data_IF_183000549680
#
_entry.id   IF_183000549680
#
_cell.length_a   1.000
_cell.length_b   1.000
_cell.length_c   1.000
_cell.angle_alpha   90.00
_cell.angle_beta   90.00
_cell.angle_gamma   90.00
#
_symmetry.space_group_name_H-M   'P 1'
#
loop_
_entity.id
_entity.type
_entity.pdbx_description
1 polymer ?
#
# COMPACT_ATOMS: atom_id res chain seq x y z
N UNK A 1 31.27 -2.53 6.77
CA UNK A 1 30.59 -3.19 5.76
C UNK A 1 31.29 -4.67 5.28
N UNK A 2 30.10 -5.53 6.12
CA UNK A 2 30.63 -7.02 5.39
C UNK A 2 29.33 -7.38 4.79
N UNK A 3 30.29 -8.83 3.81
CA UNK A 3 29.52 -9.45 3.34
C UNK A 3 28.54 -10.22 4.14
N UNK A 4 28.38 -10.02 5.10
CA UNK A 4 27.58 -11.42 6.03
C UNK A 4 26.11 -11.17 5.33
N UNK A 5 25.24 -11.84 4.35
CA UNK A 5 24.21 -12.17 4.27
C UNK A 5 23.20 -12.45 5.83
N UNK A 6 22.85 -10.78 6.47
CA UNK A 6 21.49 -10.85 7.13
C UNK A 6 20.66 -11.70 6.55
N UNK A 7 19.63 -12.16 7.52
CA UNK A 7 18.52 -12.69 6.94
C UNK A 7 17.44 -11.25 6.81
N UNK A 8 17.92 -11.03 5.45
CA UNK A 8 17.07 -9.87 4.55
C UNK A 8 16.10 -10.20 4.84
N UNK A 9 14.90 -9.27 5.37
CA UNK A 9 13.48 -8.86 5.91
C UNK A 9 12.78 -9.50 3.95
N UNK A 10 12.17 -10.00 3.73
CA UNK A 10 11.01 -10.33 2.37
C UNK A 10 10.57 -8.84 2.46
N UNK A 11 10.21 -8.33 2.78
CA UNK A 11 9.70 -6.63 2.60
C UNK A 11 10.80 -5.91 2.08
N UNK A 12 12.03 -5.52 2.11
CA UNK A 12 12.96 -4.90 1.90
C UNK A 12 13.34 -4.78 0.45
N UNK A 13 13.33 -3.71 0.09
CA UNK A 13 13.79 -3.48 -1.68
C UNK A 13 14.90 -2.34 -1.32
N UNK A 14 16.06 -2.23 -2.32
CA UNK A 14 16.63 -1.31 -2.99
C UNK A 14 16.01 0.26 -2.19
N UNK A 15 14.40 0.97 -2.75
CA UNK A 15 14.35 1.84 -2.17
C UNK A 15 14.23 1.88 -1.22
N UNK A 16 13.94 1.00 0.19
CA UNK A 16 13.53 1.08 1.61
C UNK A 16 15.08 1.28 2.34
N UNK A 17 15.86 0.62 1.62
CA UNK A 17 17.81 0.44 2.14
C UNK A 17 18.10 1.65 1.71
N UNK A 18 17.96 1.90 0.84
CA UNK A 18 18.43 3.61 0.61
C UNK A 18 17.42 4.44 1.09
N UNK A 19 16.12 4.78 1.45
CA UNK A 19 15.49 5.43 2.58
C UNK A 19 14.94 5.97 1.12
N UNK A 20 15.39 6.55 -0.14
CA UNK A 20 14.42 6.88 -1.17
C UNK A 20 12.83 6.53 -1.24
N UNK A 21 12.16 5.46 -0.77
CA UNK A 21 10.93 5.46 -0.86
C UNK A 21 10.31 6.01 0.03
N UNK A 22 10.91 6.42 1.41
CA UNK A 22 10.03 7.03 2.06
C UNK A 22 10.37 9.02 2.00
N UNK A 23 11.14 9.35 0.92
CA UNK A 23 11.31 10.70 0.56
C UNK A 23 10.16 9.98 -0.52
N UNK A 24 9.87 9.66 -1.22
CA UNK A 24 9.15 8.90 -2.68
C UNK A 24 7.42 9.24 -1.75
N UNK A 25 7.37 8.50 -0.46
CA UNK A 25 6.39 8.75 0.02
C UNK A 25 5.72 10.27 0.15
N UNK A 26 6.58 11.04 1.06
CA UNK A 26 6.01 12.12 1.07
C UNK A 26 5.66 12.92 -0.36
N UNK A 27 6.56 12.76 -1.53
CA UNK A 27 6.40 13.47 -2.21
C UNK A 27 5.47 13.22 -2.98
N UNK A 28 4.90 11.77 -3.00
CA UNK A 28 3.24 11.18 -3.83
C UNK A 28 2.29 11.77 -3.06
N UNK A 29 2.40 11.59 -1.29
CA UNK A 29 1.58 12.48 -0.93
C UNK A 29 0.89 13.90 -1.08
N UNK A 30 1.91 14.90 -1.41
CA UNK A 30 1.81 15.99 -1.70
C UNK A 30 1.98 16.57 -3.09
N UNK A 31 2.44 15.57 -4.07
CA UNK A 31 2.41 16.17 -5.72
C UNK A 31 1.03 15.31 -6.28
N UNK A 32 1.39 13.80 -5.97
CA UNK A 32 0.17 12.90 -6.42
C UNK A 32 -1.15 13.66 -6.41
N UNK A 33 -1.58 12.89 -7.86
CA UNK A 33 -3.38 13.16 -8.16
C UNK A 33 -3.99 11.67 -8.22
N UNK A 34 -4.76 11.39 -7.07
CA UNK A 34 -5.46 9.90 -6.98
C UNK A 34 -6.37 10.04 -7.98
N UNK A 35 -6.61 8.59 -8.03
CA UNK A 35 -7.70 8.30 -8.99
C UNK A 35 -8.24 7.34 -8.78
N UNK A 36 -9.79 7.00 -9.27
CA UNK A 36 -10.41 5.86 -8.71
C UNK A 36 -10.10 4.49 -9.24
N UNK A 37 -9.90 3.66 -8.25
CA UNK A 37 -9.20 2.12 -9.39
C UNK A 37 -10.33 1.79 -9.65
N UNK A 38 -11.93 2.23 -10.19
CA UNK A 38 -12.83 1.19 -10.33
C UNK A 38 -13.14 2.31 -11.89
N UNK A 39 -13.11 3.71 -11.78
CA UNK A 39 -13.83 4.73 -12.92
C UNK A 39 -12.49 5.32 -13.29
N UNK A 40 -11.52 4.91 -12.98
CA UNK A 40 -9.82 6.01 -13.30
C UNK A 40 -10.27 7.64 -13.20
N UNK A 41 -11.21 8.11 -12.62
CA UNK A 41 -11.79 9.43 -12.52
C UNK A 41 -10.87 9.90 -11.50
N UNK A 42 -10.59 10.83 -11.84
CA UNK A 42 -9.76 12.18 -10.50
C UNK A 42 -10.87 12.15 -9.75
N UNK A 43 -10.49 11.72 -7.93
CA UNK A 43 -10.77 11.54 -6.94
C UNK A 43 -10.59 13.22 -6.40
N UNK A 44 -11.27 13.77 -6.17
CA UNK A 44 -11.43 15.21 -5.55
C UNK A 44 -12.19 15.00 -4.15
N UNK A 45 -11.23 16.05 -3.27
CA UNK A 45 -12.02 16.60 -1.79
C UNK A 45 -12.69 17.79 -1.88
N UNK A 46 -14.25 17.38 -1.57
CA UNK A 46 -14.78 18.84 -1.54
C UNK A 46 -14.29 19.66 0.04
N UNK A 47 -14.28 20.58 0.08
CA UNK A 47 -13.88 21.43 1.33
C UNK A 47 -15.45 22.06 1.57
N UNK A 48 -15.25 21.84 2.98
CA UNK A 48 -16.78 22.88 3.71
C UNK A 48 -16.82 23.78 3.28
N UNK A 49 -15.76 25.07 2.67
CA UNK A 49 -15.81 26.55 2.09
C UNK A 49 -16.65 25.95 0.44
N UNK A 50 -16.34 25.13 0.05
CA UNK A 50 -16.66 24.95 -1.21
C UNK A 50 -18.17 24.58 -1.42
N UNK A 51 -18.67 23.71 -0.14
CA UNK A 51 -19.98 23.77 0.07
C UNK A 51 -20.83 24.66 0.40
N UNK A 52 -20.22 25.57 1.08
CA UNK A 52 -20.86 26.82 1.82
C UNK A 52 -20.70 27.28 0.92
N UNK A 53 -19.70 28.10 0.22
CA UNK A 53 -20.24 28.93 -1.14
C UNK A 53 -20.64 28.65 -2.15
N UNK A 54 -21.36 27.06 -2.83
CA UNK A 54 -21.87 26.52 -3.58
C UNK A 54 -23.17 26.84 -2.98
N UNK A 55 -23.64 26.49 -1.82
CA UNK A 55 -25.31 26.76 -0.75
C UNK A 55 -25.62 28.70 -1.23
N UNK A 56 -24.41 29.66 -0.74
CA UNK A 56 -24.50 30.68 -0.87
C UNK A 56 -24.85 31.41 -2.42
N UNK A 57 -24.57 30.53 -3.50
CA UNK A 57 -24.95 30.58 -4.42
C UNK A 57 -26.43 30.50 -5.14
N UNK A 58 -27.06 29.77 -4.05
CA UNK A 58 -28.82 29.94 -4.52
C UNK A 58 -29.46 30.92 -3.86
N UNK A 59 -30.63 30.97 -4.36
CA UNK A 59 -31.83 32.30 -4.60
C UNK A 59 -31.73 32.49 -2.93
N UNK A 60 -31.38 33.81 -3.01
CA UNK A 60 -31.60 34.21 -1.47
C UNK A 60 -32.72 34.35 -0.72
N UNK A 61 -32.92 33.96 0.49
CA UNK A 61 -33.86 34.15 1.44
C UNK A 61 -34.95 32.72 1.83
N UNK A 62 -34.59 31.72 0.50
CA UNK A 62 -34.60 30.17 0.23
C UNK A 62 -34.23 29.42 1.59
N UNK A 63 -35.21 28.71 1.98
CA UNK A 63 -35.36 28.12 3.58
C UNK A 63 -34.54 26.55 2.99
N UNK A 64 -33.17 26.72 4.04
CA UNK A 64 -32.34 24.97 3.83
C UNK A 64 -32.20 24.39 5.32
N UNK A 65 -32.45 23.10 5.31
CA UNK A 65 -31.76 22.44 6.23
C UNK A 65 -30.84 21.29 6.07
N UNK A 66 -29.81 21.74 7.06
CA UNK A 66 -28.39 21.05 7.05
C UNK A 66 -28.56 19.35 7.74
N UNK A 67 -28.38 18.18 7.02
CA UNK A 67 -28.90 17.21 7.37
C UNK A 67 -27.47 16.20 7.61
N UNK A 68 -27.58 15.39 8.69
CA UNK A 68 -26.31 14.81 8.83
C UNK A 68 -26.79 13.00 8.18
N UNK A 69 -26.42 12.44 7.09
CA UNK A 69 -26.96 10.81 7.44
C UNK A 69 -26.09 9.86 8.28
N UNK A 70 -27.52 9.35 8.73
CA UNK A 70 -27.06 8.18 9.86
C UNK A 70 -27.45 6.55 10.14
N UNK A 71 -26.28 6.21 10.02
CA UNK A 71 -26.35 4.86 10.17
C UNK A 71 -26.65 4.24 11.95
N UNK A 72 -27.74 2.84 12.03
CA UNK A 72 -27.15 2.28 13.11
C UNK A 72 -25.93 1.44 13.67
N UNK A 73 -25.50 1.67 14.65
CA UNK A 73 -24.50 0.80 15.30
C UNK A 73 -24.56 -0.99 15.62
N UNK A 74 -23.93 -1.76 15.76
CA UNK A 74 -23.86 -2.98 15.82
C UNK A 74 -24.62 -3.07 17.00
N UNK A 75 -26.11 -4.19 17.46
CA UNK A 75 -26.75 -3.74 18.38
C UNK A 75 -27.09 -2.82 18.89
N UNK A 76 -27.38 -1.90 17.99
CA UNK A 76 -27.73 -0.30 18.70
C UNK A 76 -29.47 -0.21 18.37
N UNK A 77 -30.57 0.31 18.93
CA UNK A 77 -31.54 0.33 18.84
C UNK A 77 -32.27 1.80 18.40
N UNK A 78 -32.79 1.95 17.13
CA UNK A 78 -33.23 3.60 16.86
C UNK A 78 -33.26 4.58 18.10
N UNK A 79 -33.89 3.86 19.24
CA UNK A 79 -34.46 4.38 20.09
C UNK A 79 -32.79 5.15 20.87
N UNK A 80 -32.04 4.17 21.45
CA UNK A 80 -30.97 4.49 22.17
C UNK A 80 -30.10 5.10 20.93
N UNK A 81 -30.35 5.31 19.69
CA UNK A 81 -29.69 6.68 18.85
C UNK A 81 -29.99 8.01 18.88
N UNK A 82 -31.88 7.81 18.96
CA UNK A 82 -32.29 9.24 19.39
C UNK A 82 -31.92 9.71 20.91
N UNK A 83 -31.54 9.03 21.94
CA UNK A 83 -31.52 9.03 23.51
C UNK A 83 -29.96 9.77 23.29
N UNK A 84 -28.87 8.78 22.60
CA UNK A 84 -27.68 9.66 22.57
C UNK A 84 -27.46 10.77 21.49
N UNK A 85 -28.20 11.31 20.86
CA UNK A 85 -28.56 12.37 20.25
C UNK A 85 -29.04 13.45 20.77
N UNK A 86 -30.44 12.85 21.61
CA UNK A 86 -31.08 14.47 22.39
C UNK A 86 -29.79 14.75 23.46
N UNK A 87 -29.05 13.66 23.86
CA UNK A 87 -28.15 13.91 25.21
C UNK A 87 -26.78 15.33 24.63
N UNK A 88 -26.66 14.77 23.16
CA UNK A 88 -25.81 15.92 22.31
C UNK A 88 -26.68 17.51 22.01
N UNK A 89 -28.11 17.68 22.43
CA UNK A 89 -28.83 18.72 22.32
C UNK A 89 -29.63 18.53 20.80
N UNK A 90 -29.25 17.87 20.23
CA UNK A 90 -30.18 17.45 19.04
C UNK A 90 -31.69 17.62 19.19
N UNK A 91 -32.32 17.19 18.53
CA UNK A 91 -34.16 18.13 18.83
C UNK A 91 -34.93 17.31 17.83
N UNK A 92 -34.31 16.76 16.29
CA UNK A 92 -35.27 16.32 15.47
C UNK A 92 -33.93 15.75 14.16
N UNK A 93 -35.34 14.70 13.74
CA UNK A 93 -34.89 13.34 12.65
C UNK A 93 -35.77 13.62 11.31
N UNK A 94 -35.13 13.72 10.21
CA UNK A 94 -36.11 13.14 9.26
C UNK A 94 -35.87 11.49 9.09
N UNK A 95 -36.98 10.80 9.42
CA UNK A 95 -37.19 9.52 9.04
C UNK A 95 -37.73 9.07 7.54
N UNK A 96 -37.16 8.03 6.35
CA UNK A 96 -38.10 8.36 5.50
C UNK A 96 -38.53 9.79 4.91
N UNK A 97 -38.09 10.55 4.68
CA UNK A 97 -38.73 11.84 4.44
C UNK A 97 -39.81 12.78 5.30
N UNK A 98 -40.18 11.97 6.33
CA UNK A 98 -41.01 12.71 7.05
C UNK A 98 -40.07 13.17 8.67
N UNK A 99 -40.40 14.17 8.88
CA UNK A 99 -39.54 14.88 9.98
C UNK A 99 -40.29 14.67 11.68
N UNK A 100 -39.55 14.48 11.88
CA UNK A 100 -39.79 14.09 13.48
C UNK A 100 -39.12 15.04 14.69
N UNK A 101 -39.54 15.31 15.69
CA UNK A 101 -39.10 15.95 16.91
C UNK A 101 -39.12 14.23 17.95
N UNK A 102 -38.01 14.83 18.58
CA UNK A 102 -37.27 13.43 19.67
C UNK A 102 -38.12 13.35 20.81
N UNK A 103 -39.31 14.63 21.28
CA UNK A 103 -40.05 14.33 22.44
C UNK A 103 -41.63 13.48 21.77
N UNK A 104 -41.40 13.39 20.05
CA UNK A 104 -42.36 12.65 19.87
C UNK A 104 -42.20 11.02 19.59
N UNK A 105 -43.36 10.22 19.57
CA UNK A 105 -43.34 8.97 19.70
C UNK A 105 -43.07 8.61 18.27
N UNK A 106 -41.72 7.68 17.85
CA UNK A 106 -41.26 7.99 16.46
C UNK A 106 -41.36 6.51 16.16
N UNK A 107 -42.01 5.97 15.03
CA UNK A 107 -42.58 4.24 14.62
C UNK A 107 -41.21 3.83 13.87
N UNK A 108 -40.27 3.24 14.24
CA UNK A 108 -39.41 2.49 12.98
C UNK A 108 -39.31 1.26 12.76
N UNK A 109 -39.40 0.63 11.89
CA UNK A 109 -39.74 -0.86 10.92
C UNK A 109 -38.84 -1.26 10.88
N UNK A 110 -38.11 -1.91 11.61
CA UNK A 110 -36.70 -2.50 11.35
C UNK A 110 -36.45 -3.71 10.32
N UNK A 111 -37.83 -3.75 9.56
CA UNK A 111 -37.89 -4.50 8.56
C UNK A 111 -37.81 -3.97 6.94
N UNK A 112 -38.01 -2.78 6.99
CA UNK A 112 -37.17 -1.81 5.95
C UNK A 112 -36.71 -1.31 6.03
N UNK A 113 -35.87 -0.65 4.49
CA UNK A 113 -35.03 0.26 4.39
C UNK A 113 -34.96 1.84 4.56
N UNK A 114 -34.88 1.71 6.08
CA UNK A 114 -34.95 3.37 6.54
C UNK A 114 -33.40 4.39 6.42
N UNK A 115 -33.98 5.14 5.54
CA UNK A 115 -33.26 6.48 5.67
C UNK A 115 -33.28 7.21 6.86
N UNK A 116 -31.93 7.36 7.64
CA UNK A 116 -32.10 8.27 9.16
C UNK A 116 -31.53 9.47 8.71
N UNK A 117 -31.96 10.34 8.62
CA UNK A 117 -30.69 11.79 8.89
C UNK A 117 -31.25 13.01 9.79
N UNK A 118 -30.12 13.16 10.45
CA UNK A 118 -30.25 14.48 11.66
C UNK A 118 -30.34 15.14 10.98
N UNK A 119 -31.50 16.36 11.84
CA UNK A 119 -31.29 17.62 11.91
C UNK A 119 -30.22 18.79 12.23
N UNK A 120 -29.29 18.45 11.79
CA UNK A 120 -28.04 19.72 12.33
C UNK A 120 -28.47 21.24 12.74
N UNK A 121 -28.73 21.91 11.79
CA UNK A 121 -29.36 23.51 11.54
C UNK A 121 -30.48 24.10 10.10
N UNK A 122 -30.89 25.12 10.69
CA UNK A 122 -32.68 24.78 9.82
C UNK A 122 -31.83 26.67 9.55
N UNK A 123 -31.55 26.78 8.04
CA UNK A 123 -31.14 28.20 7.88
C UNK A 123 -32.10 28.50 6.70
N UNK A 124 -31.72 30.21 6.59
CA UNK A 124 -32.37 31.05 5.37
C UNK A 124 -31.27 31.25 4.34
N UNK A 125 -31.01 31.20 3.49
CA UNK A 125 -29.77 31.43 2.70
C UNK A 125 -29.56 33.42 2.39
N UNK A 126 -28.75 33.72 3.14
CA UNK A 126 -28.08 34.97 2.94
C UNK A 126 -26.74 35.28 3.07
N UNK A 127 -26.19 36.39 2.57
CA UNK A 127 -24.34 36.49 2.98
C UNK A 127 -23.96 36.09 4.24
N UNK A 128 -24.67 36.86 5.65
CA UNK A 128 -23.94 36.93 6.45
C UNK A 128 -24.31 35.78 7.39
N UNK A 129 -25.07 34.20 7.08
CA UNK A 129 -25.10 32.89 7.37
C UNK A 129 -23.83 32.14 7.49
N UNK A 130 -22.96 32.86 6.68
CA UNK A 130 -21.85 32.22 5.92
C UNK A 130 -21.20 31.35 7.18
N UNK A 131 -20.30 31.98 8.37
CA UNK A 131 -20.15 31.40 9.66
C UNK A 131 -20.92 30.02 10.52
N UNK A 132 -21.93 30.52 9.96
CA UNK A 132 -23.22 29.58 11.10
C UNK A 132 -23.24 28.34 10.26
N UNK A 133 -23.22 28.58 8.95
CA UNK A 133 -23.38 27.50 7.74
C UNK A 133 -22.47 26.64 7.76
N UNK A 134 -20.83 27.27 8.04
CA UNK A 134 -19.96 26.26 7.70
C UNK A 134 -19.44 25.52 9.23
N UNK A 135 -20.26 26.00 10.23
CA UNK A 135 -20.02 25.62 11.74
C UNK A 135 -21.10 24.20 11.71
N UNK A 136 -22.21 24.27 10.86
CA UNK A 136 -23.31 23.42 10.77
C UNK A 136 -22.66 22.49 9.69
N UNK A 137 -21.86 22.81 8.91
CA UNK A 137 -21.51 21.91 7.83
C UNK A 137 -20.66 20.98 8.62
N UNK A 138 -19.24 21.36 9.06
CA UNK A 138 -18.15 21.07 9.66
C UNK A 138 -18.84 19.88 10.80
N UNK A 139 -20.08 19.92 11.86
CA UNK A 139 -20.72 19.45 12.75
C UNK A 139 -21.81 18.22 11.96
N UNK A 140 -22.37 18.61 10.84
CA UNK A 140 -23.26 17.37 10.14
C UNK A 140 -21.84 16.54 9.53
N UNK A 141 -20.85 16.97 8.54
CA UNK A 141 -19.57 16.15 8.37
C UNK A 141 -19.04 15.31 9.30
N UNK A 142 -18.62 15.56 10.82
CA UNK A 142 -18.12 14.65 11.86
C UNK A 142 -18.99 13.73 12.27
N UNK A 143 -20.36 13.94 12.33
CA UNK A 143 -21.10 12.66 12.59
C UNK A 143 -21.54 11.99 11.56
N UNK A 144 -21.79 12.26 10.44
CA UNK A 144 -21.90 11.53 9.14
C UNK A 144 -21.06 10.86 8.43
N UNK A 145 -19.96 10.64 8.68
CA UNK A 145 -18.16 10.43 8.43
C UNK A 145 -18.34 10.82 6.94
N UNK A 146 -17.94 11.94 6.89
CA UNK A 146 -18.24 13.23 5.61
C UNK A 146 -19.08 13.33 4.82
N UNK A 147 -19.97 13.07 5.22
CA UNK A 147 -21.57 12.97 4.34
C UNK A 147 -22.23 13.88 4.71
N UNK A 148 -23.01 14.81 3.75
CA UNK A 148 -24.14 16.00 4.08
C UNK A 148 -24.99 16.33 3.07
N UNK A 149 -26.73 16.28 3.64
CA UNK A 149 -27.42 16.42 2.75
C UNK A 149 -27.69 17.68 3.27
N UNK A 150 -28.31 18.80 1.77
CA UNK A 150 -28.95 19.77 2.12
C UNK A 150 -30.06 19.74 1.21
N UNK A 151 -31.10 19.68 2.59
CA UNK A 151 -32.75 19.22 2.22
C UNK A 151 -33.07 21.10 1.34
N UNK A 152 -33.45 21.48 0.40
CA UNK A 152 -34.50 22.24 0.04
C UNK A 152 -36.10 22.18 0.00
N UNK A 153 -36.51 23.19 -0.38
CA UNK A 153 -38.23 23.05 -0.68
C UNK A 153 -38.48 21.88 -1.37
N UNK A 154 -37.83 21.52 -2.21
CA UNK A 154 -37.93 20.93 -3.64
C UNK A 154 -37.09 19.61 -3.85
N UNK A 155 -36.04 20.16 -3.40
CA UNK A 155 -34.68 18.67 -4.03
C UNK A 155 -33.96 18.47 -2.58
N UNK A 156 -33.01 17.65 -2.87
CA UNK A 156 -31.69 17.44 -1.85
C UNK A 156 -30.74 17.14 -2.41
N UNK A 157 -29.39 17.97 -1.72
CA UNK A 157 -28.44 18.15 -2.65
C UNK A 157 -27.05 17.27 -1.45
N UNK A 158 -26.68 16.29 -2.20
CA UNK A 158 -25.81 15.69 -1.36
C UNK A 158 -24.52 15.78 -1.49
N UNK A 159 -23.64 15.85 -0.28
CA UNK A 159 -22.56 16.57 -0.72
C UNK A 159 -21.61 15.19 0.00
N UNK A 160 -20.68 14.55 -0.36
CA UNK A 160 -19.56 13.97 0.48
C UNK A 160 -18.24 14.57 0.36
N UNK A 161 -17.57 15.16 1.08
CA UNK A 161 -16.50 16.12 1.63
C UNK A 161 -15.21 15.06 1.98
N UNK A 162 -15.81 13.34 1.62
CA UNK A 162 -14.83 12.40 1.78
C UNK A 162 -14.14 12.72 -0.05
N UNK A 163 -12.96 11.62 0.40
CA UNK A 163 -12.22 11.85 -1.57
C UNK A 163 -12.95 10.63 -1.94
N UNK A 164 -13.52 11.56 -2.90
CA UNK A 164 -14.70 10.55 -3.50
C UNK A 164 -14.65 10.60 -5.15
N UNK A 165 -15.26 8.99 -5.18
CA UNK A 165 -15.31 9.17 -6.92
C UNK A 165 -16.88 9.49 -7.28
N UNK A 166 -16.90 10.81 -8.09
CA UNK A 166 -18.40 10.89 -8.77
C UNK A 166 -19.28 10.29 -9.33
N UNK A 167 -18.81 9.39 -9.74
CA UNK A 167 -19.28 8.29 -10.84
C UNK A 167 -20.39 6.97 -9.87
N UNK A 168 -19.29 6.72 -8.97
CA UNK A 168 -19.74 5.33 -7.96
C UNK A 168 -20.58 6.10 -7.12
N UNK A 169 -19.72 7.31 -6.40
CA UNK A 169 -20.43 7.74 -4.66
C UNK A 169 -19.31 6.76 -3.29
N UNK A 170 -18.51 6.03 -4.49
CA UNK A 170 -17.75 6.06 -3.51
C UNK A 170 -16.93 6.78 -2.48
N UNK A 171 -16.19 6.30 -1.34
CA UNK A 171 -15.61 7.21 -0.74
C UNK A 171 -14.34 6.50 -0.24
N UNK A 172 -13.31 7.19 -0.55
CA UNK A 172 -11.45 6.57 -0.50
C UNK A 172 -11.05 7.28 1.22
N UNK A 173 -10.28 7.25 1.48
CA UNK A 173 -9.39 7.41 2.50
C UNK A 173 -8.46 8.62 1.69
N UNK A 174 -8.56 9.78 2.41
CA UNK A 174 -7.17 10.91 2.42
C UNK A 174 -5.78 10.24 1.94
N UNK A 175 -5.29 10.91 0.94
CA UNK A 175 -3.56 10.33 0.75
C UNK A 175 -2.86 10.81 1.91
N UNK A 176 -1.81 9.97 2.75
CA UNK A 176 -1.09 10.40 3.73
C UNK A 176 0.26 9.51 3.07
N UNK A 177 1.45 10.11 3.85
CA UNK A 177 2.48 8.86 3.48
C UNK A 177 2.58 7.91 3.94
N UNK A 178 1.62 7.65 5.12
CA UNK A 178 1.38 6.09 5.59
C UNK A 178 0.63 5.74 4.41
N UNK A 179 -0.36 6.13 3.91
CA UNK A 179 -0.94 5.09 2.16
C UNK A 179 0.12 4.27 2.03
N UNK A 180 1.09 4.95 1.32
CA UNK A 180 1.95 4.29 0.01
C UNK A 180 3.36 2.97 1.60
N UNK A 181 2.81 2.87 2.47
CA UNK A 181 3.45 1.65 3.00
C UNK A 181 2.87 0.33 3.12
N UNK A 182 3.82 -0.37 2.19
CA UNK A 182 3.17 -1.64 1.96
C UNK A 182 3.40 -2.40 3.00
N UNK A 183 4.09 -2.14 4.56
CA UNK A 183 4.14 -2.92 5.49
C UNK A 183 2.70 -2.02 6.62
N UNK A 184 1.71 -1.35 6.18
CA UNK A 184 1.12 -1.04 7.19
C UNK A 184 -0.49 -1.29 6.21
N UNK A 185 -1.50 -1.64 7.44
CA UNK A 185 -3.03 -2.12 6.33
C UNK A 185 -3.37 -0.05 5.90
N UNK A 186 -3.17 0.84 5.84
CA UNK A 186 -3.30 1.88 5.29
C UNK A 186 -2.50 1.58 4.00
N UNK A 187 -1.91 0.63 3.20
CA UNK A 187 -1.14 1.23 1.94
C UNK A 187 -0.93 -0.14 1.23
N UNK A 188 -0.86 -1.31 2.32
CA UNK A 188 -0.96 -2.45 1.61
C UNK A 188 -1.53 -3.46 1.17
N UNK A 189 -1.39 -4.17 -0.06
CA UNK A 189 -2.27 -5.14 -0.70
C UNK A 189 -2.84 -6.44 0.36
N UNK A 190 -3.99 -6.31 1.10
CA UNK A 190 -4.40 -7.12 1.57
C UNK A 190 -3.94 -8.38 1.40
N UNK A 191 -4.63 -8.53 0.40
CA UNK A 191 -4.46 -10.10 -0.44
C UNK A 191 -2.88 -11.30 0.20
N UNK A 192 -1.63 -9.96 -0.53
CA UNK A 192 -0.74 -10.53 -0.63
C UNK A 192 0.04 -9.86 0.95
N UNK A 193 -0.72 -9.10 1.48
CA UNK A 193 -0.16 -8.59 3.06
C UNK A 193 1.28 -7.40 2.50
N UNK A 194 0.96 -6.84 1.70
CA UNK A 194 2.06 -6.20 0.73
C UNK A 194 3.65 -6.95 0.75
N UNK A 195 3.86 -8.38 0.24
CA UNK A 195 4.51 -8.78 -0.31
C UNK A 195 4.75 -9.14 -1.12
N UNK A 196 3.64 -8.48 -1.98
CA UNK A 196 3.78 -8.78 -3.43
C UNK A 196 3.91 -9.97 -3.90
N UNK A 197 3.69 -10.73 -4.11
CA UNK A 197 3.81 -12.67 -4.03
C UNK A 197 3.34 -13.29 -2.81
N UNK A 198 2.53 -14.09 -3.34
CA UNK A 198 2.03 -14.88 -3.08
C UNK A 198 3.05 -16.37 -2.79
N UNK A 199 2.45 -17.48 -1.51
CA UNK A 199 3.31 -18.66 -1.54
C UNK A 199 2.05 -19.58 -2.21
N UNK A 200 2.58 -20.60 -3.31
CA UNK A 200 1.44 -21.03 -3.86
C UNK A 200 2.45 -22.71 -4.72
N UNK A 201 1.34 -23.50 -5.10
CA UNK A 201 2.38 -24.47 -5.28
C UNK A 201 1.87 -24.13 -7.18
N UNK A 202 3.24 -24.67 -7.83
CA UNK A 202 2.59 -24.68 -9.37
C UNK A 202 2.64 -26.23 -9.72
N UNK A 203 0.93 -25.98 -9.60
CA UNK A 203 0.54 -27.67 -9.46
C UNK A 203 0.54 -28.03 -11.24
N UNK A 204 0.46 -27.02 -11.79
CA UNK A 204 0.76 -27.49 -13.34
C UNK A 204 2.49 -28.13 -13.95
N UNK A 205 2.92 -27.66 -13.33
CA UNK A 205 4.54 -28.28 -13.56
C UNK A 205 4.66 -29.37 -12.73
N UNK A 206 4.28 -29.59 -11.81
CA UNK A 206 4.02 -31.30 -11.31
C UNK A 206 3.13 -32.41 -11.58
N UNK A 207 3.99 -32.83 -12.60
CA UNK A 207 3.24 -33.96 -13.25
C UNK A 207 2.12 -34.63 -12.65
N UNK A 208 2.51 -35.07 -11.61
CA UNK A 208 1.26 -36.02 -10.85
C UNK A 208 0.11 -35.17 -10.76
N UNK A 209 0.47 -33.83 -9.71
CA UNK A 209 -0.65 -33.08 -9.55
C UNK A 209 -1.52 -32.33 -10.95
N UNK A 210 -0.94 -32.21 -12.18
CA UNK A 210 -1.69 -31.71 -13.09
C UNK A 210 -2.45 -32.18 -13.66
N UNK A 211 -2.41 -33.74 -13.11
CA UNK A 211 -3.51 -34.62 -13.62
C UNK A 211 -4.46 -35.00 -12.69
N UNK A 212 -4.58 -34.41 -11.66
CA UNK A 212 -5.03 -34.66 -10.48
C UNK A 212 -6.56 -33.76 -11.01
N UNK A 213 -7.64 -34.11 -10.08
CA UNK A 213 -9.24 -33.38 -10.33
C UNK A 213 -8.93 -32.22 -9.28
N UNK A 214 -10.06 -31.29 -8.93
CA UNK A 214 -9.94 -30.74 -8.01
C UNK A 214 -10.30 -31.49 -6.44
N UNK A 215 -11.13 -32.60 -6.74
CA UNK A 215 -11.04 -33.40 -5.42
C UNK A 215 -10.00 -34.17 -5.52
N UNK A 216 -9.21 -34.78 -6.16
CA UNK A 216 -8.24 -35.22 -5.64
C UNK A 216 -6.95 -34.57 -4.91
N UNK A 217 -7.27 -33.31 -4.94
CA UNK A 217 -6.41 -32.45 -4.37
C UNK A 217 -6.92 -32.20 -2.73
N UNK A 218 -8.28 -32.03 -3.04
CA UNK A 218 -9.27 -31.89 -1.68
C UNK A 218 -9.28 -32.77 -0.43
N UNK A 219 -8.82 -33.81 -1.01
CA UNK A 219 -8.61 -34.96 -0.64
C UNK A 219 -7.39 -34.94 0.25
N UNK A 220 -6.26 -34.73 -0.01
CA UNK A 220 -4.42 -34.39 0.26
C UNK A 220 -4.60 -33.35 1.22
N UNK A 221 -5.12 -32.19 0.93
CA UNK A 221 -4.76 -31.02 2.02
C UNK A 221 -6.31 -30.82 2.83
N UNK A 222 -7.19 -30.71 3.11
CA UNK A 222 -8.55 -30.61 3.47
C UNK A 222 -8.89 -32.09 4.56
N UNK A 223 -8.82 -33.02 3.97
CA UNK A 223 -8.95 -34.35 4.82
C UNK A 223 -10.89 -34.14 4.33
N UNK A 224 -11.13 -35.56 5.20
CA UNK A 224 -12.40 -36.03 4.88
C UNK A 224 -13.86 -34.50 5.65
N UNK A 225 -12.68 -33.92 6.16
CA UNK A 225 -14.03 -32.88 6.92
C UNK A 225 -14.84 -31.91 6.17
N UNK A 226 -14.27 -31.31 5.15
CA UNK A 226 -14.58 -29.92 4.54
C UNK A 226 -15.12 -30.51 3.03
N UNK A 227 -14.48 -31.56 2.40
CA UNK A 227 -15.02 -32.11 1.15
C UNK A 227 -16.45 -31.75 0.14
N UNK A 228 -16.94 -32.50 1.42
CA UNK A 228 -18.59 -31.94 0.71
C UNK A 228 -19.14 -30.07 1.06
N UNK A 229 -18.22 -29.43 1.83
CA UNK A 229 -18.47 -28.26 1.49
C UNK A 229 -17.78 -27.56 0.43
N UNK A 230 -16.95 -27.88 -0.10
CA UNK A 230 -15.61 -27.74 -1.34
C UNK A 230 -16.22 -28.07 -2.69
N UNK A 231 -17.32 -28.94 -2.81
CA UNK A 231 -18.11 -29.69 -4.02
C UNK A 231 -18.87 -28.92 -4.03
N UNK A 232 -19.90 -28.72 -3.14
CA UNK A 232 -21.17 -27.70 -2.49
C UNK A 232 -20.80 -26.03 -3.63
N UNK A 233 -19.79 -25.59 -3.09
CA UNK A 233 -18.73 -24.40 -3.37
C UNK A 233 -18.77 -24.53 -4.94
N UNK A 234 -17.99 -25.26 -5.38
CA UNK A 234 -17.66 -25.74 -6.89
C UNK A 234 -18.70 -25.94 -8.06
N UNK A 235 -19.80 -26.80 -7.38
CA UNK A 235 -21.27 -26.67 -7.95
C UNK A 235 -21.83 -25.26 -7.93
N UNK A 236 -21.90 -24.62 -6.97
CA UNK A 236 -22.55 -23.10 -7.19
C UNK A 236 -21.77 -22.60 -8.39
N UNK A 237 -20.31 -22.37 -8.59
CA UNK A 237 -19.68 -21.91 -9.35
C UNK A 237 -19.77 -22.34 -10.85
N UNK A 238 -20.62 -23.76 -10.86
CA UNK A 238 -20.30 -24.34 -12.15
C UNK A 238 -19.07 -24.81 -12.65
N UNK A 239 -18.22 -25.09 -11.67
CA UNK A 239 -17.05 -25.67 -12.27
C UNK A 239 -17.07 -27.18 -11.40
N UNK A 240 -16.54 -27.83 -12.39
CA UNK A 240 -16.68 -29.26 -12.26
C UNK A 240 -15.42 -29.60 -11.86
N UNK A 241 -15.88 -29.73 -10.26
CA UNK A 241 -14.61 -31.15 -9.49
C UNK A 241 -13.91 -32.20 -10.10
N UNK A 242 -14.36 -33.09 -11.16
CA UNK A 242 -13.96 -34.27 -11.62
C UNK A 242 -12.51 -33.86 -12.89
N UNK A 243 -12.93 -32.61 -13.10
CA UNK A 243 -12.06 -32.29 -14.61
C UNK A 243 -10.56 -32.06 -14.08
N UNK A 244 -9.27 -32.30 -14.28
CA UNK A 244 -7.89 -32.38 -14.52
C UNK A 244 -7.18 -31.13 -14.37
N UNK A 245 -6.07 -30.48 -13.39
CA UNK A 245 -6.10 -29.43 -13.30
C UNK A 245 -5.60 -28.57 -15.12
N UNK A 246 -4.90 -29.61 -16.03
CA UNK A 246 -4.45 -28.98 -16.99
C UNK A 246 -5.29 -28.42 -17.81
N UNK A 247 -7.23 -29.00 -17.17
CA UNK A 247 -8.20 -28.94 -18.23
C UNK A 247 -9.17 -27.65 -17.87
N UNK A 248 -8.54 -27.38 -17.20
CA UNK A 248 -9.72 -26.54 -16.86
C UNK A 248 -9.75 -24.93 -17.17
N UNK A 249 -10.43 -24.29 -16.97
CA UNK A 249 -10.13 -22.80 -17.83
C UNK A 249 -9.31 -22.09 -16.92
N UNK A 250 -8.68 -21.11 -17.15
CA UNK A 250 -7.76 -19.95 -16.14
C UNK A 250 -8.77 -19.39 -15.34
N UNK A 251 -9.76 -19.25 -15.93
CA UNK A 251 -10.70 -18.15 -14.74
C UNK A 251 -10.75 -19.47 -12.83
N UNK A 252 -11.12 -20.57 -13.69
CA UNK A 252 -11.40 -21.50 -12.49
C UNK A 252 -10.36 -22.06 -12.14
N UNK A 253 -9.08 -22.67 -12.64
CA UNK A 253 -7.64 -22.70 -12.05
C UNK A 253 -7.79 -21.51 -11.32
N UNK A 254 -7.54 -20.43 -11.06
CA UNK A 254 -7.56 -19.15 -10.35
C UNK A 254 -8.62 -19.41 -9.46
N UNK A 255 -10.04 -19.35 -9.33
CA UNK A 255 -10.68 -19.37 -8.13
C UNK A 255 -10.53 -20.70 -7.73
N UNK A 256 -9.72 -22.31 -7.47
CA UNK A 256 -9.30 -22.98 -6.68
C UNK A 256 -8.08 -22.50 -6.31
N UNK A 257 -7.17 -22.33 -7.40
CA UNK A 257 -5.73 -21.67 -6.29
C UNK A 257 -5.78 -20.48 -5.17
N UNK A 258 -6.10 -19.68 -5.67
CA UNK A 258 -6.29 -17.90 -5.05
C UNK A 258 -7.62 -17.45 -4.52
N UNK A 259 -8.44 -18.48 -4.43
CA UNK A 259 -10.36 -18.15 -3.63
C UNK A 259 -10.91 -17.73 -4.94
N UNK A 260 -12.30 -17.23 -4.21
CA UNK A 260 -13.07 -16.12 -5.06
C UNK A 260 -13.02 -15.02 -3.52
N UNK A 261 -14.19 -13.79 -4.39
CA UNK A 261 -14.86 -13.44 -2.95
C UNK A 261 -16.10 -13.63 -2.94
N UNK A 262 -16.80 -14.52 -3.78
CA UNK A 262 -18.28 -14.68 -3.33
C UNK A 262 -18.37 -15.74 -2.15
N UNK A 263 -19.04 -14.68 -1.39
CA UNK A 263 -19.74 -15.68 0.18
C UNK A 263 -20.70 -16.77 -0.39
N UNK A 264 -20.59 -18.13 -0.50
CA UNK A 264 -21.59 -19.31 -0.10
C UNK A 264 -21.56 -19.25 1.14
N UNK A 265 -23.23 -19.66 1.14
CA UNK A 265 -23.42 -20.05 2.15
C UNK A 265 -24.46 -21.36 2.61
N UNK A 266 -24.07 -22.06 3.44
CA UNK A 266 -24.47 -23.96 3.46
C UNK A 266 -24.93 -23.52 4.90
N UNK A 267 -25.88 -24.14 5.01
CA UNK A 267 -26.60 -24.35 6.52
C UNK A 267 -26.98 -22.65 7.09
N UNK A 268 -26.61 -22.44 8.24
CA UNK A 268 -26.25 -21.58 8.91
C UNK A 268 -24.88 -20.69 9.25
N UNK A 269 -23.75 -21.18 8.59
CA UNK A 269 -22.79 -20.93 8.04
C UNK A 269 -22.84 -20.30 6.99
N UNK A 270 -21.47 -18.54 7.00
CA UNK A 270 -21.42 -18.46 5.66
C UNK A 270 -20.08 -18.39 5.40
N UNK A 271 -19.43 -19.02 4.61
CA UNK A 271 -17.60 -18.83 4.06
C UNK A 271 -17.30 -18.48 2.66
N UNK A 272 -16.09 -18.28 2.59
CA UNK A 272 -15.67 -17.75 1.27
C UNK A 272 -14.60 -18.40 1.20
N UNK A 273 -14.14 -19.24 0.02
CA UNK A 273 -13.39 -20.19 -0.16
C UNK A 273 -11.77 -19.10 -0.17
N UNK A 274 -10.72 -19.05 0.40
CA UNK A 274 -9.88 -18.71 0.43
C UNK A 274 -8.53 -18.60 -0.73
N UNK A 275 -9.25 -20.06 -1.21
CA UNK A 275 -8.04 -20.71 -2.37
C UNK A 275 -6.73 -22.03 -1.23
N UNK A 276 -6.26 -22.77 -1.89
CA UNK A 276 -5.78 -23.34 -2.49
C UNK A 276 -4.36 -23.28 -1.69
N UNK A 277 -3.92 -21.89 -2.22
CA UNK A 277 -2.47 -21.33 -1.90
C UNK A 277 -2.21 -20.74 -0.27
N UNK A 278 -3.39 -20.07 -0.20
CA UNK A 278 -3.69 -18.86 0.96
C UNK A 278 -4.19 -20.30 2.04
N UNK A 279 -4.21 -21.50 1.63
CA UNK A 279 -4.49 -22.65 2.23
C UNK A 279 -3.26 -22.99 2.82
N UNK A 280 -2.81 -23.74 2.02
CA UNK A 280 -0.98 -23.82 2.00
C UNK A 280 -0.26 -22.76 2.98
N UNK A 281 0.02 -22.17 2.44
CA UNK A 281 0.73 -20.65 3.02
C UNK A 281 0.09 -20.39 4.96
N UNK A 282 -0.81 -20.62 5.12
CA UNK A 282 -1.73 -20.34 6.18
C UNK A 282 -1.29 -22.14 7.29
N UNK A 283 -1.09 -22.76 6.29
CA UNK A 283 -0.87 -24.41 6.87
C UNK A 283 0.84 -24.50 6.87
N UNK A 284 1.84 -24.02 6.32
CA UNK A 284 3.20 -23.82 6.42
C UNK A 284 3.68 -22.46 7.21
N UNK A 285 2.83 -21.83 7.75
CA UNK A 285 2.62 -21.27 9.23
C UNK A 285 2.57 -21.71 10.39
N UNK A 286 1.31 -22.81 10.61
CA UNK A 286 1.29 -23.11 11.82
C UNK A 286 1.15 -24.46 11.71
N UNK A 287 1.89 -25.10 10.74
CA UNK A 287 1.70 -26.78 10.93
C UNK A 287 3.18 -27.29 11.51
N UNK A 288 3.25 -28.65 12.13
CA UNK A 288 4.56 -29.31 12.59
C UNK A 288 6.00 -28.90 11.48
N UNK A 289 7.24 -29.14 12.03
CA UNK A 289 8.26 -28.92 11.29
C UNK A 289 8.26 -29.80 10.18
N UNK A 290 7.69 -31.51 10.13
CA UNK A 290 7.92 -32.40 9.23
C UNK A 290 6.84 -31.97 7.93
N UNK A 291 5.73 -31.59 8.35
CA UNK A 291 5.04 -30.96 7.29
C UNK A 291 5.55 -29.50 6.57
N UNK A 292 6.02 -28.83 7.05
CA UNK A 292 6.25 -27.55 6.64
C UNK A 292 7.32 -28.12 5.42
N UNK A 293 8.88 -29.08 6.47
CA UNK A 293 9.99 -29.69 5.56
C UNK A 293 9.26 -30.06 3.82
N UNK A 294 7.84 -30.97 4.34
CA UNK A 294 7.58 -31.85 3.15
C UNK A 294 6.83 -30.67 1.70
N UNK A 295 6.43 -29.73 2.76
CA UNK A 295 5.52 -28.24 1.88
C UNK A 295 6.19 -27.21 1.30
N UNK A 296 7.35 -26.88 1.85
CA UNK A 296 8.30 -25.85 1.40
C UNK A 296 8.98 -26.36 -0.46
N UNK A 297 9.45 -27.59 -0.67
CA UNK A 297 9.89 -27.46 -1.75
C UNK A 297 8.72 -27.77 -3.25
N UNK A 298 7.18 -27.55 -2.31
CA UNK A 298 6.57 -27.55 -3.71
C UNK A 298 5.73 -26.27 -3.21
N UNK A 299 6.17 -24.85 -2.86
CA UNK A 299 6.08 -23.55 -2.67
C UNK A 299 6.48 -22.97 -3.76
N UNK A 300 6.26 -22.52 -4.91
CA UNK A 300 6.84 -21.67 -5.92
C UNK A 300 5.81 -19.95 -4.94
N UNK A 301 7.28 -19.01 -5.29
CA UNK A 301 6.57 -17.60 -5.41
C UNK A 301 5.78 -17.33 -6.18
N UNK A 302 4.93 -17.20 -6.51
CA UNK A 302 4.02 -16.33 -7.92
C UNK A 302 3.22 -14.93 -7.12
N UNK A 303 3.39 -14.33 -8.79
CA UNK A 303 2.75 -12.76 -8.29
C UNK A 303 1.58 -12.73 -7.88
N UNK A 304 1.55 -12.19 -6.39
CA UNK A 304 0.32 -11.78 -6.45
C UNK A 304 -0.72 -11.08 -6.94
N UNK A 305 -1.75 -11.63 -7.81
CA UNK A 305 -2.69 -11.34 -8.84
C UNK A 305 -3.46 -10.09 -8.41
N UNK A 306 -3.68 -10.35 -7.31
CA UNK A 306 -4.52 -8.42 -6.98
C UNK A 306 -3.93 -7.28 -7.26
N UNK A 307 -2.34 -7.47 -6.54
CA UNK A 307 -1.71 -5.91 -6.96
C UNK A 307 -0.39 -6.14 -7.75
N UNK A 308 -0.11 -7.64 -8.80
CA UNK A 308 0.52 -7.87 -9.56
C UNK A 308 1.88 -7.34 -9.35
N UNK A 309 2.45 -7.80 -8.44
CA UNK A 309 3.74 -7.57 -7.70
C UNK A 309 3.88 -6.25 -7.00
N UNK A 310 3.02 -5.56 -7.34
CA UNK A 310 3.10 -3.69 -6.51
C UNK A 310 3.29 -3.23 -5.28
N UNK A 311 2.45 -4.81 -3.95
CA UNK A 311 2.78 -4.46 -2.82
C UNK A 311 1.52 -3.49 -2.39
N UNK A 312 0.98 -2.56 -3.31
CA UNK A 312 0.20 -1.88 -2.51
C UNK A 312 -1.32 -1.93 -2.59
N UNK A 313 -1.69 -1.19 -2.18
CA UNK A 313 -3.26 -1.53 -2.09
C UNK A 313 -3.78 -0.73 -3.57
N UNK A 314 -5.05 -0.53 -4.06
CA UNK A 314 -5.42 -0.41 -5.40
C UNK A 314 -5.59 1.06 -5.52
N UNK A 315 -5.70 2.11 -4.35
CA UNK A 315 -5.93 3.23 -4.53
C UNK A 315 -4.73 4.25 -4.29
N UNK A 316 -3.69 3.55 -3.81
CA UNK A 316 -2.34 4.16 -3.70
C UNK A 316 -1.74 3.86 -4.60
N UNK A 317 -1.48 2.78 -5.46
CA UNK A 317 -1.40 2.70 -6.82
C UNK A 317 -2.04 3.40 -8.27
N UNK A 318 -3.03 4.24 -7.51
CA UNK A 318 -3.50 5.04 -8.71
C UNK A 318 -3.21 6.64 -8.10
N UNK A 319 -2.65 6.53 -7.11
CA UNK A 319 -1.75 8.27 -6.99
C UNK A 319 -0.85 8.17 -7.93
N UNK A 320 -0.86 9.43 -8.74
CA UNK A 320 -0.03 10.01 -9.81
C UNK A 320 0.86 10.85 -9.67
N UNK A 321 2.05 11.28 -10.47
CA UNK A 321 2.92 12.33 -10.64
C UNK A 321 2.99 11.97 -11.96
N UNK A 322 2.14 12.97 -12.66
CA UNK A 322 2.44 13.39 -14.18
C UNK A 322 2.11 11.67 -15.08
N UNK A 323 1.27 11.06 -14.58
CA UNK A 323 0.73 9.86 -14.85
C UNK A 323 1.76 8.59 -14.25
N UNK A 324 2.39 8.22 -13.42
CA UNK A 324 3.13 7.60 -12.88
C UNK A 324 3.12 7.31 -11.89
N UNK A 325 2.20 6.26 -11.40
CA UNK A 325 2.18 5.76 -10.00
C UNK A 325 3.74 5.58 -8.86
N UNK A 326 3.98 6.19 -7.62
CA UNK A 326 4.95 5.30 -7.01
C UNK A 326 5.34 3.93 -7.15
N UNK A 327 4.17 2.93 -7.60
CA UNK A 327 4.70 1.70 -7.71
C UNK A 327 5.76 1.43 -9.15
N UNK A 328 4.92 2.47 -10.24
CA UNK A 328 5.32 2.35 -11.74
C UNK A 328 6.77 3.12 -11.62
N UNK A 329 7.37 4.38 -10.97
CA UNK A 329 8.35 4.56 -10.83
C UNK A 329 9.17 4.22 -9.86
N UNK A 330 8.82 3.32 -9.15
CA UNK A 330 9.96 2.07 -8.21
C UNK A 330 10.20 1.22 -9.13
N UNK A 331 9.27 0.91 -10.15
CA UNK A 331 10.26 -0.08 -11.41
C UNK A 331 11.03 -0.04 -12.65
N UNK A 332 11.14 1.39 -12.66
CA UNK A 332 12.10 2.18 -13.83
C UNK A 332 13.66 1.78 -13.34
N UNK A 333 14.37 1.65 -14.01
CA UNK A 333 15.68 1.58 -13.79
C UNK A 333 15.93 2.79 -12.99
N UNK A 334 16.94 3.02 -12.16
CA UNK A 334 17.39 4.22 -12.07
C UNK A 334 17.79 5.66 -12.35
N UNK A 335 17.95 5.19 -13.43
CA UNK A 335 18.28 6.06 -14.38
C UNK A 335 17.77 7.05 -14.84
N UNK A 336 16.60 6.20 -15.31
CA UNK A 336 15.11 6.40 -15.88
C UNK A 336 14.49 7.32 -14.77
N UNK A 337 14.41 6.81 -13.62
CA UNK A 337 13.79 7.55 -12.33
C UNK A 337 14.87 8.86 -11.68
N UNK A 338 16.06 8.67 -12.32
CA UNK A 338 16.31 9.90 -12.12
C UNK A 338 16.24 10.94 -13.07
N UNK A 339 16.01 10.91 -14.45
CA UNK A 339 15.64 11.74 -15.63
C UNK A 339 14.06 12.32 -15.22
N UNK A 340 13.20 11.11 -14.30
CA UNK A 340 12.15 11.33 -14.45
C UNK A 340 11.71 12.94 -13.33
N UNK A 341 12.59 12.47 -12.10
CA UNK A 341 12.85 13.66 -10.96
C UNK A 341 13.03 14.74 -11.21
N UNK A 342 14.19 14.75 -12.63
CA UNK A 342 14.47 16.40 -13.18
C UNK A 342 13.51 16.61 -13.79
N UNK A 343 11.87 16.22 -13.92
CA UNK A 343 10.98 16.96 -14.81
C UNK A 343 10.20 17.38 -13.83
N UNK A 344 10.70 17.32 -12.43
CA UNK A 344 9.55 17.38 -11.33
C UNK A 344 9.75 19.20 -11.21
N UNK A 345 8.75 19.98 -11.67
CA UNK A 345 8.76 21.53 -11.51
C UNK A 345 7.89 21.77 -10.12
N UNK A 346 8.14 22.09 -9.15
CA UNK A 346 7.72 22.74 -7.96
C UNK A 346 7.08 24.39 -8.14
N UNK A 347 5.71 24.09 -7.73
CA UNK A 347 5.35 25.77 -7.30
C UNK A 347 6.17 26.53 -6.27
N UNK A 348 5.89 27.87 -5.96
CA UNK A 348 6.72 28.58 -5.35
C UNK A 348 6.01 27.98 -3.65
N UNK A 349 5.10 27.69 -3.16
CA UNK A 349 4.10 26.95 -2.36
C UNK A 349 4.51 25.54 -2.34
N UNK A 350 4.71 24.78 -2.99
CA UNK A 350 5.07 23.32 -3.05
C UNK A 350 6.80 23.18 -2.58
N UNK A 351 7.37 24.25 -3.23
CA UNK A 351 8.94 24.33 -2.50
C UNK A 351 9.18 24.78 -1.00
N UNK A 352 8.44 25.66 -0.43
CA UNK A 352 8.46 25.49 0.50
C UNK A 352 8.66 24.08 1.71
N UNK A 353 7.83 23.14 1.28
CA UNK A 353 7.73 21.95 1.85
C UNK A 353 8.59 20.55 1.25
N UNK A 354 8.49 20.85 -0.03
CA UNK A 354 9.08 19.26 -0.91
C UNK A 354 10.67 19.65 -1.39
N UNK A 355 11.13 21.19 -1.46
CA UNK A 355 12.45 21.51 -2.58
C UNK A 355 13.52 20.19 -1.36
N UNK A 356 13.33 20.11 -0.29
CA UNK A 356 14.50 19.37 0.09
C UNK A 356 14.18 17.82 0.01
N UNK A 357 13.56 17.10 -0.04
CA UNK A 357 12.94 16.11 -0.40
C UNK A 357 12.62 15.89 -1.48
N UNK A 358 12.76 16.39 -2.43
CA UNK A 358 13.24 16.11 -4.23
C UNK A 358 14.53 16.63 -4.20
N UNK A 359 15.22 17.32 -3.93
CA UNK A 359 16.86 17.24 -3.75
C UNK A 359 17.61 15.95 -3.10
N UNK A 360 16.96 15.41 -1.93
CA UNK A 360 17.69 13.98 -1.33
C UNK A 360 16.81 13.07 -1.99
N UNK A 361 15.91 12.97 -2.93
CA UNK A 361 15.39 12.13 -4.04
C UNK A 361 16.87 11.75 -4.91
N UNK A 362 16.97 12.91 -5.83
CA UNK A 362 18.00 13.51 -6.30
C UNK A 362 19.28 13.36 -6.56
N UNK A 363 19.73 13.22 -4.88
CA UNK A 363 21.57 13.22 -4.72
C UNK A 363 21.09 11.20 -4.77
N UNK A 364 20.49 10.79 -4.11
CA UNK A 364 20.67 9.69 -3.91
C UNK A 364 20.44 8.67 -5.00
N UNK A 365 19.59 8.81 -6.08
CA UNK A 365 19.60 8.22 -7.38
C UNK A 365 21.19 8.56 -7.64
N UNK A 366 21.38 10.03 -7.82
CA UNK A 366 22.92 9.94 -8.74
C UNK A 366 23.82 9.51 -7.93
N UNK A 367 23.88 9.00 -6.29
CA UNK A 367 25.51 8.53 -5.63
C UNK A 367 24.58 7.10 -6.38
N UNK A 368 23.53 6.00 -6.66
CA UNK A 368 23.64 5.43 -6.99
C UNK A 368 23.94 4.87 -8.60
N UNK A 369 23.52 5.90 -9.13
CA UNK A 369 24.43 5.88 -10.59
C UNK A 369 25.74 5.88 -10.68
N UNK A 370 26.02 6.63 -10.00
CA UNK A 370 27.80 6.95 -9.66
C UNK A 370 28.47 5.64 -9.02
N UNK A 371 27.69 4.58 -8.26
CA UNK A 371 28.85 3.47 -8.37
C UNK A 371 28.12 2.31 -9.49
N UNK A 372 27.72 2.52 -10.66
CA UNK A 372 27.16 1.52 -11.42
C UNK A 372 25.93 0.92 -11.25
N UNK A 373 25.20 1.32 -10.26
CA UNK A 373 23.84 0.81 -10.32
C UNK A 373 22.53 1.21 -10.90
N UNK A 374 22.40 1.87 -11.89
CA UNK A 374 22.13 2.58 -12.71
C UNK A 374 20.65 1.73 -13.20
N UNK A 375 20.95 0.34 -13.68
CA UNK A 375 20.38 -0.69 -14.44
C UNK A 375 19.26 -1.19 -13.19
N UNK A 376 19.67 -0.61 -11.82
CA UNK A 376 18.70 -1.68 -10.77
C UNK A 376 16.94 -0.54 -11.07
N UNK A 377 16.20 -1.45 -10.36
CA UNK A 377 15.01 -0.56 -10.46
C UNK A 377 14.74 -0.83 -8.50
N UNK A 378 14.01 0.39 -8.07
CA UNK A 378 14.14 0.89 -6.68
C UNK A 378 13.20 -0.52 -5.52
N UNK A 379 12.28 -0.87 -6.77
CA UNK A 379 11.33 -2.14 -5.72
C UNK A 379 11.74 -3.49 -6.06
N UNK A 380 13.40 -3.55 -6.66
CA UNK A 380 14.14 -5.04 -6.98
C UNK A 380 14.41 -5.48 -5.26
N UNK A 381 13.95 -6.77 -5.33
CA UNK A 381 13.80 -7.07 -3.61
C UNK A 381 15.71 -7.66 -3.20
N UNK A 382 15.60 -6.93 -1.98
CA UNK A 382 17.00 -6.84 -1.16
C UNK A 382 17.55 -8.26 -0.85
N UNK A 383 16.65 -9.31 -0.85
CA UNK A 383 17.21 -10.42 -0.90
C UNK A 383 18.12 -11.08 -2.00
N UNK A 384 17.50 -10.23 -3.23
CA UNK A 384 18.23 -10.74 -4.96
C UNK A 384 19.50 -9.91 -5.44
N UNK A 385 19.84 -9.73 -4.19
CA UNK A 385 20.94 -8.54 -4.62
C UNK A 385 22.54 -9.58 -4.47
N UNK A 386 23.08 -9.52 -5.43
CA UNK A 386 24.41 -10.28 -5.59
C UNK A 386 25.34 -9.17 -4.01
N UNK A 387 25.98 -10.01 -2.98
CA UNK A 387 27.11 -9.57 -2.25
C UNK A 387 27.53 -8.29 -2.55
N UNK A 388 28.07 -7.88 -3.75
CA UNK A 388 28.58 -6.78 -4.42
C UNK A 388 27.61 -5.58 -4.87
N UNK A 389 26.64 -6.40 -5.29
CA UNK A 389 25.67 -4.85 -5.59
C UNK A 389 25.30 -4.49 -4.45
N UNK A 390 24.54 -5.47 -2.83
CA UNK A 390 24.04 -4.89 -1.57
C UNK A 390 25.61 -3.72 -0.88
N UNK A 391 26.79 -4.73 -1.15
CA UNK A 391 27.70 -3.53 -0.69
C UNK A 391 27.75 -2.09 -1.40
N UNK A 392 27.84 -2.23 -2.44
CA UNK A 392 27.41 -0.93 -3.45
C UNK A 392 26.19 0.22 -2.94
N UNK A 393 25.02 -0.57 -2.59
CA UNK A 393 23.58 -0.11 -2.58
C UNK A 393 24.45 0.26 -0.51
N UNK A 394 24.99 0.01 -0.07
CA UNK A 394 24.80 0.48 1.70
C UNK A 394 25.96 1.41 1.29
N UNK A 395 27.19 1.71 0.48
CA UNK A 395 28.23 3.01 -0.01
C UNK A 395 27.47 4.13 -0.03
N UNK A 396 26.66 4.11 -1.01
CA UNK A 396 25.59 5.02 -1.83
C UNK A 396 24.65 5.79 -0.74
N UNK A 397 24.00 4.49 0.11
CA UNK A 397 23.59 5.02 1.81
C UNK A 397 24.06 5.69 2.60
N UNK A 398 25.34 5.40 2.79
CA UNK A 398 26.15 6.36 3.58
C UNK A 398 26.95 7.14 3.06
N UNK A 399 26.90 7.61 1.71
CA UNK A 399 27.43 8.84 0.73
C UNK A 399 26.38 10.10 1.01
N UNK A 400 25.39 9.62 1.35
CA UNK A 400 23.74 10.33 1.23
C UNK A 400 23.36 10.55 2.49
N UNK A 401 23.96 9.72 3.42
CA UNK A 401 23.84 10.36 5.19
C UNK A 401 24.55 11.55 5.55
N UNK A 402 25.86 11.58 4.89
CA UNK A 402 26.32 12.94 4.75
C UNK A 402 27.27 13.29 6.83
N UNK A 403 26.90 11.45 7.21
CA UNK A 403 27.94 11.11 8.38
C UNK A 403 29.71 11.96 8.32
N UNK A 404 30.00 12.66 9.02
CA UNK A 404 31.32 13.17 9.37
C UNK A 404 31.77 12.47 10.52
N UNK A 405 33.32 12.20 11.02
CA UNK A 405 33.91 11.43 11.81
C UNK A 405 33.86 10.74 11.71
N UNK A 406 33.31 9.80 11.17
CA UNK A 406 33.30 8.04 11.48
C UNK A 406 34.73 7.20 10.49
N UNK A 407 34.60 6.45 10.89
CA UNK A 407 35.31 5.48 10.94
C UNK A 407 34.51 4.29 10.17
N UNK A 408 34.59 3.86 9.07
CA UNK A 408 34.38 3.15 8.10
C UNK A 408 35.23 2.21 7.75
N UNK A 409 34.88 0.59 7.75
CA UNK A 409 35.98 -0.60 8.02
C UNK A 409 35.05 -1.51 6.77
N UNK A 410 35.92 -1.65 5.37
CA UNK A 410 34.80 -2.18 4.04
C UNK A 410 35.97 -3.44 4.16
N UNK A 411 35.24 -4.50 4.06
CA UNK A 411 35.81 -6.02 3.72
C UNK A 411 35.93 -5.95 2.40
N UNK A 412 36.80 -6.25 1.13
CA UNK A 412 37.04 -6.63 -0.17
C UNK A 412 35.95 -5.28 -0.82
N UNK A 413 35.57 -4.39 -1.12
CA UNK A 413 34.34 -3.85 -1.65
C UNK A 413 34.74 -3.94 -3.14
N UNK A 414 35.94 -4.15 -3.78
CA UNK A 414 35.91 -4.87 -4.89
C UNK A 414 35.61 -5.95 -5.76
N UNK A 415 35.16 -6.95 -5.11
CA UNK A 415 34.57 -8.20 -5.05
C UNK A 415 33.21 -8.06 -5.81
N UNK A 416 33.24 -8.77 -7.12
CA UNK A 416 31.73 -9.19 -7.72
C UNK A 416 31.83 -7.67 -9.12
N UNK A 417 32.85 -6.97 -8.75
CA UNK A 417 33.08 -5.35 -9.80
C UNK A 417 33.95 -5.89 -10.63
N UNK A 418 33.44 -5.67 -11.96
CA UNK A 418 34.41 -5.67 -13.52
C UNK A 418 35.13 -5.02 -13.12
N UNK A 419 36.69 -5.21 -13.63
CA UNK A 419 37.55 -4.69 -13.07
C UNK A 419 37.28 -3.16 -14.22
N UNK A 420 37.02 -2.97 -15.19
CA UNK A 420 36.28 -1.57 -15.85
C UNK A 420 35.51 -0.81 -14.79
N UNK A 421 34.82 -0.91 -13.92
CA UNK A 421 34.29 -0.62 -12.85
C UNK A 421 34.90 0.12 -11.58
N UNK A 422 35.86 -0.83 -11.47
CA UNK A 422 36.75 -0.16 -10.09
C UNK A 422 36.73 1.11 -9.88
N UNK A 423 36.64 2.12 -10.95
CA UNK A 423 36.97 3.94 -10.45
C UNK A 423 36.04 4.54 -10.28
N UNK A 424 34.78 3.62 -10.55
CA UNK A 424 33.64 4.45 -9.85
C UNK A 424 33.82 3.85 -8.17
N UNK A 425 33.77 3.10 -8.05
CA UNK A 425 34.27 2.59 -6.34
C UNK A 425 34.93 3.68 -5.70
N UNK A 426 36.27 3.68 -6.50
CA UNK A 426 37.47 4.27 -6.15
C UNK A 426 36.91 6.15 -5.38
N UNK A 427 36.33 6.02 -6.49
CA UNK A 427 35.42 7.91 -6.31
C UNK A 427 34.69 7.88 -5.35
N UNK A 428 34.10 6.80 -5.10
CA UNK A 428 32.97 6.70 -4.57
C UNK A 428 33.72 6.45 -2.79
N UNK A 429 34.99 6.11 -2.58
CA UNK A 429 35.69 5.86 -1.41
C UNK A 429 36.16 7.26 -0.89
N UNK A 430 36.79 7.98 -2.24
CA UNK A 430 37.43 9.49 -1.65
C UNK A 430 36.27 10.14 -1.50
N UNK A 431 35.12 10.19 -2.40
CA UNK A 431 34.23 11.52 -2.09
C UNK A 431 33.84 11.14 -0.01
N UNK A 432 33.45 9.73 0.21
CA UNK A 432 33.36 9.40 1.63
C UNK A 432 34.57 9.75 2.24
N UNK A 433 35.72 9.56 2.30
CA UNK A 433 36.92 9.84 2.76
C UNK A 433 36.69 11.77 2.69
N UNK A 434 36.34 12.92 1.78
CA UNK A 434 36.54 14.07 1.51
C UNK A 434 35.36 14.59 2.32
N UNK A 435 34.46 13.65 2.69
CA UNK A 435 33.22 14.05 4.19
C UNK A 435 34.03 14.44 5.24
N UNK A 436 35.11 14.00 5.54
CA UNK A 436 35.82 14.53 6.43
C UNK A 436 35.90 12.97 7.40
N UNK A 437 35.84 11.63 6.54
CA UNK A 437 35.88 10.28 7.88
C UNK A 437 36.72 9.56 7.00
N UNK A 438 37.15 9.07 7.74
CA UNK A 438 38.55 7.73 7.99
C UNK A 438 37.95 6.15 7.52
N UNK A 439 38.89 5.57 6.31
CA UNK A 439 38.20 4.65 5.82
C UNK A 439 39.67 3.61 6.20
N UNK A 440 39.36 2.14 6.55
CA UNK A 440 39.95 1.15 6.86
C UNK A 440 39.50 -0.01 5.90
N UNK A 441 39.80 -0.29 5.02
CA UNK A 441 39.86 -1.48 4.04
C UNK A 441 40.68 -2.60 3.99
N UNK A 442 39.36 -3.36 4.09
CA UNK A 442 40.92 -5.03 3.63
C UNK A 442 40.73 -5.22 1.95
N UNK A 443 41.94 -5.38 1.05
CA UNK A 443 41.27 -5.45 -0.04
C UNK A 443 43.05 -6.29 -0.42
N UNK A 444 42.57 -6.69 -1.59
CA UNK A 444 43.72 -7.40 -2.65
C UNK A 444 44.04 -6.56 -3.94
N UNK A 445 43.24 -6.04 -4.35
CA UNK A 445 42.87 -4.94 -5.76
C UNK A 445 43.81 -3.95 -6.08
N UNK A 446 44.94 -4.09 -7.09
CA UNK A 446 45.97 -3.76 -7.47
C UNK A 446 45.65 -1.42 -7.32
N UNK A 447 44.62 -1.45 -8.13
CA UNK A 447 44.28 -0.25 -8.17
C UNK A 447 43.59 0.69 -6.86
N UNK A 448 43.21 -0.36 -6.04
CA UNK A 448 42.98 0.02 -4.44
C UNK A 448 43.97 0.26 -3.52
N UNK A 449 45.03 -0.64 -4.10
CA UNK A 449 45.84 -0.14 -3.16
C UNK A 449 47.46 0.49 -3.40
N UNK A 450 46.98 1.06 -4.93
CA UNK A 450 47.70 2.27 -5.54
C UNK A 450 47.63 3.43 -4.93
N UNK A 451 46.27 3.57 -4.79
CA UNK A 451 45.29 4.60 -4.40
C UNK A 451 45.09 4.76 -3.06
N UNK A 452 45.64 4.47 -2.27
CA UNK A 452 45.96 4.26 -0.31
C UNK A 452 46.60 5.37 -0.09
N UNK A 453 46.30 5.60 0.92
CA UNK A 453 47.04 6.98 1.32
C UNK A 453 48.07 6.17 2.35
N UNK A 454 47.78 5.14 2.98
CA UNK A 454 48.28 4.23 4.15
C UNK A 454 48.47 2.85 3.38
N UNK A 455 49.21 2.07 3.72
CA UNK A 455 49.63 0.81 3.53
C UNK A 455 49.51 -0.17 4.51
N UNK A 456 48.69 -1.21 5.22
CA UNK A 456 49.19 -2.14 6.19
C UNK A 456 49.79 -3.18 5.80
N UNK A 457 50.48 -3.83 5.53
CA UNK A 457 50.66 -4.88 4.77
C UNK A 457 50.97 -6.06 6.01
N UNK A 458 50.22 -7.48 5.80
CA UNK A 458 49.75 -8.49 6.96
C UNK A 458 50.66 -9.39 6.57
N UNK A 459 51.54 -10.49 7.06
CA UNK A 459 52.10 -11.15 6.83
C UNK A 459 52.95 -11.92 7.75
N UNK A 460 54.08 -12.65 6.92
CA UNK A 460 54.16 -13.34 5.50
C UNK A 460 53.62 -14.53 5.29
N UNK A 461 52.44 -14.71 6.43
CA UNK A 461 51.97 -16.35 5.99
C UNK A 461 50.48 -16.21 6.31
N UNK A 462 49.94 -17.08 5.95
CA UNK A 462 48.91 -17.59 7.05
C UNK A 462 48.69 -18.15 7.94
N UNK A 463 47.94 -18.13 8.82
CA UNK A 463 47.77 -18.50 10.46
C UNK A 463 48.64 -18.04 11.61
N UNK A 464 49.04 -19.27 12.22
CA UNK A 464 50.04 -19.39 13.47
C UNK A 464 51.51 -18.50 12.69
N UNK A 465 51.52 -18.70 11.51
CA UNK A 465 53.07 -17.87 10.69
C UNK A 465 52.80 -15.86 10.17
N UNK A 466 51.34 -15.79 10.36
CA UNK A 466 51.06 -14.58 10.39
C UNK A 466 50.38 -13.56 11.27
N UNK A 467 49.80 -12.70 11.15
CA UNK A 467 49.45 -11.71 12.00
C UNK A 467 50.32 -10.59 12.62
N UNK A 468 51.51 -10.32 11.71
CA UNK A 468 52.60 -9.44 12.41
C UNK A 468 52.00 -8.31 11.08
#
# INVERSE_FOLDING_TARGET
IYQKSHSLNPRSTIGTITEIYDHLRVLYSHLGVAYSPETNEKLKTISPEYVADKILSFKENEKIQILAPMNLKPNQSFEDLIEDLSKQGFLRVRLNKNYFSFDEKISYDKSLKNEILLVVDRLKISKKIHPRLLEAINIASKISDNKIIIAFEKEDLFFNLAFTDEKTGKSYTKITPKSFLFNSQDGMCLDCQGLGYLYGMDILSEKKLSKACILDLAYIFFEDREIDFLENYFDYLNIDVDTPMKDLSDRDLNIFLNGSKKEFKQKNTTFIFKGLNNTLAELAKHSSKNLKESLVPLMEKTTCPSCSGKRLNPLSRNVKIKNLSITDFCALSIEKANAFVSTIKLTDNQKKILKDTLLTIEQNLKFLIEIGLSYLSLDRSAPSLSGGEFQRIRLATQLGSYLTSCIYILDEPTIGLHPHNSYLLINALKKLKDLGNTLILVEHDEMIIKEADYIFDFGPKAGLQGGK
#
